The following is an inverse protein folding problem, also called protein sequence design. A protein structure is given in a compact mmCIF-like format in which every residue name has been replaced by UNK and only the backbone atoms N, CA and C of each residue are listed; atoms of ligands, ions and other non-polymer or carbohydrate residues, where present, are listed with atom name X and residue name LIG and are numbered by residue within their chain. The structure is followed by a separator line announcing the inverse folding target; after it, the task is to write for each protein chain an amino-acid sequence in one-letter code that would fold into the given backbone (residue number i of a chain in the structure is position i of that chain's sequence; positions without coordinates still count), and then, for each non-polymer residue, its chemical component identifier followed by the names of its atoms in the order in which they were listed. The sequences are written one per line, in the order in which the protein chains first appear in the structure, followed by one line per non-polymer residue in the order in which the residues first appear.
data_IF_825860289492
#
_entry.id   IF_825860289492
#
_cell.length_a   1.000
_cell.length_b   1.000
_cell.length_c   1.000
_cell.angle_alpha   90.00
_cell.angle_beta   90.00
_cell.angle_gamma   90.00
#
_symmetry.space_group_name_H-M   'P 1'
#
loop_
_entity.id
_entity.type
_entity.pdbx_description
1 polymer ?
#
# COMPACT_ATOMS: atom_id res chain seq x y z
N UNK A 1 8.23 10.56 -19.77
CA UNK A 1 7.92 9.09 -19.39
C UNK A 1 7.25 9.61 -18.09
N UNK A 2 5.93 9.61 -18.11
CA UNK A 2 5.02 9.63 -17.06
C UNK A 2 4.69 8.71 -15.52
N UNK A 3 5.07 9.10 -14.72
CA UNK A 3 4.85 8.15 -13.19
C UNK A 3 3.71 8.04 -12.76
N UNK A 4 3.10 6.77 -12.40
CA UNK A 4 1.72 7.05 -11.76
C UNK A 4 1.83 6.03 -10.51
N UNK A 5 1.16 5.95 -9.68
CA UNK A 5 0.78 4.99 -8.27
C UNK A 5 -0.68 4.56 -8.47
N UNK A 6 -0.92 3.44 -7.92
CA UNK A 6 -2.20 2.43 -8.37
C UNK A 6 -2.33 2.60 -6.50
N UNK A 7 -3.46 2.81 -5.76
CA UNK A 7 -3.65 2.69 -4.26
C UNK A 7 -5.28 1.27 -4.57
N UNK A 8 -5.14 0.85 -3.66
CA UNK A 8 -6.17 -0.31 -3.51
C UNK A 8 -5.90 -0.42 -2.22
N UNK A 9 -7.10 -1.42 -1.67
CA UNK A 9 -7.37 -2.28 -0.10
C UNK A 9 -6.38 -3.50 -0.41
N UNK A 10 -5.96 -3.40 0.56
CA UNK A 10 -4.67 -4.87 1.07
C UNK A 10 -5.56 -6.02 1.29
N UNK A 11 -5.85 -6.92 0.56
CA UNK A 11 -6.65 -7.82 0.37
C UNK A 11 -5.56 -8.87 1.27
N UNK A 12 -6.84 -9.48 2.35
CA UNK A 12 -6.27 -10.62 3.02
C UNK A 12 -5.32 -11.98 2.10
N UNK A 13 -5.57 -12.12 1.25
CA UNK A 13 -4.96 -13.31 0.64
C UNK A 13 -5.11 -12.90 -1.24
N UNK A 14 -4.74 -13.46 -1.90
CA UNK A 14 -4.71 -13.90 -3.43
C UNK A 14 -6.01 -13.74 -3.65
N UNK A 15 -7.34 -14.47 -3.15
CA UNK A 15 -8.23 -14.95 -3.43
C UNK A 15 -9.09 -13.59 -4.26
N UNK A 16 -9.08 -13.14 -3.24
CA UNK A 16 -10.63 -11.38 -3.66
C UNK A 16 -9.58 -10.08 -4.00
N UNK A 17 -8.24 -10.60 -4.30
CA UNK A 17 -7.38 -9.48 -4.74
C UNK A 17 -8.00 -8.91 -6.52
N UNK A 18 -7.94 -7.68 -5.87
CA UNK A 18 -8.47 -6.65 -7.44
C UNK A 18 -7.03 -6.84 -8.29
N UNK A 19 -5.57 -7.58 -8.56
CA UNK A 19 -4.54 -7.25 -9.41
C UNK A 19 -4.31 -8.90 -9.34
N UNK A 20 -5.39 -9.66 -9.40
CA UNK A 20 -5.54 -11.05 -10.01
C UNK A 20 -6.47 -10.91 -11.08
N UNK A 21 -5.65 -12.07 -12.02
CA UNK A 21 -6.89 -11.94 -12.77
C UNK A 21 -7.43 -13.29 -12.88
N UNK A 22 -8.75 -13.70 -13.72
CA UNK A 22 -9.13 -14.89 -13.85
C UNK A 22 -8.12 -16.62 -13.72
N UNK A 23 -7.29 -15.99 -14.51
CA UNK A 23 -6.35 -17.24 -15.04
C UNK A 23 -5.16 -17.12 -13.72
N UNK A 24 -5.57 -16.72 -12.58
CA UNK A 24 -4.42 -16.77 -11.69
C UNK A 24 -3.29 -16.13 -11.69
N UNK A 25 -2.78 -15.16 -12.20
CA UNK A 25 -2.16 -14.03 -12.86
C UNK A 25 -2.04 -13.23 -12.01
N UNK A 26 -1.18 -12.61 -11.34
CA UNK A 26 -1.11 -10.89 -10.23
C UNK A 26 -0.86 -9.66 -11.83
N UNK A 27 -1.26 -8.88 -11.38
CA UNK A 27 -0.33 -8.05 -12.23
C UNK A 27 1.29 -7.57 -12.73
N UNK A 28 1.87 -8.46 -11.87
CA UNK A 28 3.44 -8.22 -12.43
C UNK A 28 3.55 -9.55 -12.96
N UNK A 29 2.64 -10.18 -13.68
CA UNK A 29 3.01 -11.74 -14.69
C UNK A 29 3.31 -12.54 -13.97
N UNK A 30 3.09 -12.80 -12.48
CA UNK A 30 3.25 -13.95 -12.10
C UNK A 30 1.90 -14.62 -11.27
N UNK A 31 2.29 -16.23 -11.47
CA UNK A 31 1.03 -16.86 -10.92
C UNK A 31 0.76 -16.82 -9.22
N UNK A 32 -0.42 -16.77 -9.46
CA UNK A 32 -0.96 -16.84 -7.74
C UNK A 32 -1.43 -18.07 -7.13
N UNK A 33 -1.47 -19.02 -8.13
CA UNK A 33 -2.54 -20.14 -8.19
C UNK A 33 -2.58 -20.84 -6.49
N UNK A 34 -1.30 -21.17 -6.32
CA UNK A 34 -0.61 -21.38 -5.17
C UNK A 34 -0.97 -20.88 -3.82
N UNK A 35 -1.32 -19.72 -3.90
CA UNK A 35 -1.23 -18.33 -2.73
C UNK A 35 -2.76 -18.36 -2.84
N UNK A 36 -3.49 -18.49 -3.63
CA UNK A 36 -5.11 -18.27 -4.00
C UNK A 36 -5.74 -19.72 -3.26
N UNK A 37 -5.34 -20.59 -3.18
CA UNK A 37 -5.84 -21.88 -2.80
C UNK A 37 -5.16 -22.17 -1.37
N UNK A 38 -3.77 -21.63 -0.98
CA UNK A 38 -3.74 -21.36 0.58
C UNK A 38 -4.29 -20.47 1.40
N UNK A 39 -4.91 -19.65 0.42
CA UNK A 39 -5.28 -18.59 1.98
C UNK A 39 -3.69 -17.46 2.24
N UNK A 40 -3.20 -17.53 1.22
CA UNK A 40 -2.27 -16.87 1.92
C UNK A 40 -1.70 -15.77 0.83
N UNK A 41 -0.87 -14.97 1.33
CA UNK A 41 -0.18 -13.81 0.62
C UNK A 41 1.75 -14.19 0.12
N UNK A 42 2.00 -13.70 -1.01
CA UNK A 42 3.42 -13.96 -1.12
C UNK A 42 4.44 -13.01 -0.67
N UNK A 43 5.15 -13.40 -0.44
CA UNK A 43 6.41 -12.25 0.20
C UNK A 43 6.58 -11.16 -0.72
N UNK A 44 6.80 -11.56 -2.06
CA UNK A 44 7.00 -10.90 -3.20
C UNK A 44 5.86 -9.70 -3.80
N UNK A 45 4.68 -10.16 -2.98
CA UNK A 45 3.26 -9.12 -3.61
C UNK A 45 3.48 -7.65 -3.53
N UNK A 46 3.07 -7.09 -4.97
CA UNK A 46 3.09 -5.98 -5.10
C UNK A 46 2.62 -4.93 -4.05
N UNK A 47 1.81 -5.11 -3.60
CA UNK A 47 0.75 -4.29 -2.40
C UNK A 47 1.55 -3.98 -1.26
N UNK A 48 2.00 -3.08 -0.90
CA UNK A 48 2.07 -2.88 0.38
C UNK A 48 1.52 -1.97 0.98
N UNK A 49 1.59 -1.74 2.50
CA UNK A 49 0.86 -1.07 3.20
C UNK A 49 1.58 0.54 2.68
N UNK A 50 0.46 1.93 3.28
CA UNK A 50 0.58 2.85 3.39
C UNK A 50 1.89 3.06 4.21
N UNK A 51 2.78 3.77 4.24
CA UNK A 51 3.84 4.15 5.29
C UNK A 51 3.08 4.57 6.70
N UNK A 52 3.28 4.48 7.82
CA UNK A 52 3.23 5.00 9.27
C UNK A 52 3.14 6.38 9.12
N UNK A 53 2.04 6.97 10.04
CA UNK A 53 2.46 8.43 10.29
C UNK A 53 3.45 8.28 11.45
N UNK A 54 4.00 9.25 11.17
CA UNK A 54 5.47 9.79 12.21
C UNK A 54 4.22 10.36 13.46
N UNK A 55 4.82 9.50 15.06
CA UNK A 55 4.37 10.22 16.16
C UNK A 55 5.13 11.73 16.08
N UNK A 56 4.15 12.80 16.38
CA UNK A 56 4.94 14.05 16.81
C UNK A 56 5.33 14.05 18.57
N UNK A 57 6.30 13.94 18.27
CA UNK A 57 6.78 13.33 19.99
C UNK A 57 8.33 14.58 20.20
N UNK A 58 8.46 15.37 19.43
CA UNK A 58 9.60 16.24 19.20
C UNK A 58 9.00 18.06 19.69
N UNK A 59 8.35 18.41 20.72
CA UNK A 59 8.55 19.57 21.33
C UNK A 59 10.11 20.03 20.88
N UNK A 60 10.94 20.04 20.58
CA UNK A 60 12.34 20.84 20.91
C UNK A 60 13.56 20.23 19.52
N UNK A 61 12.54 20.03 18.15
CA UNK A 61 12.87 20.01 16.93
C UNK A 61 12.06 21.03 15.46
N UNK A 62 12.44 22.25 15.71
CA UNK A 62 11.82 23.05 14.78
C UNK A 62 12.15 22.78 13.56
N UNK A 63 13.33 22.03 13.00
CA UNK A 63 13.98 21.40 11.81
C UNK A 63 13.44 19.97 11.15
N UNK A 64 12.88 19.27 11.71
CA UNK A 64 12.06 18.87 11.34
C UNK A 64 10.34 18.71 11.43
N UNK A 65 9.99 19.98 12.62
CA UNK A 65 8.60 19.74 12.17
C UNK A 65 7.82 19.74 11.07
N UNK A 66 7.70 20.68 9.78
CA UNK A 66 7.78 21.08 8.87
C UNK A 66 7.48 19.22 7.74
N UNK A 67 8.68 18.76 8.09
CA UNK A 67 8.49 17.27 7.36
C UNK A 67 7.79 16.18 8.07
N UNK A 68 7.47 16.40 9.21
CA UNK A 68 6.17 15.52 9.91
C UNK A 68 5.10 15.91 9.58
N UNK A 69 4.73 17.06 9.61
CA UNK A 69 3.30 17.72 9.24
C UNK A 69 2.78 17.27 7.58
N UNK A 70 3.82 17.33 7.01
CA UNK A 70 4.01 17.65 5.47
C UNK A 70 3.91 15.61 4.66
N UNK A 71 4.28 14.83 5.75
CA UNK A 71 4.33 13.52 5.75
C UNK A 71 2.87 12.87 6.07
N UNK A 72 2.60 13.71 7.45
CA UNK A 72 1.46 12.99 8.02
C UNK A 72 0.01 13.39 7.41
N UNK A 73 0.22 14.56 6.68
CA UNK A 73 -0.88 15.67 5.89
C UNK A 73 -0.63 14.67 4.24
N UNK A 74 0.18 14.50 3.73
CA UNK A 74 0.01 13.25 2.69
C UNK A 74 -0.48 12.05 3.08
N UNK A 75 -0.28 11.72 3.97
CA UNK A 75 -0.80 10.44 4.27
C UNK A 75 -2.48 10.60 4.89
N UNK A 76 -2.59 11.58 5.26
CA UNK A 76 -4.56 11.70 5.50
C UNK A 76 -5.23 11.96 4.18
N UNK A 77 -4.62 12.98 3.44
CA UNK A 77 -5.02 12.85 2.24
C UNK A 77 -5.16 11.79 1.29
N UNK A 78 -4.13 10.37 1.17
CA UNK A 78 -4.53 9.38 0.66
C UNK A 78 -5.73 8.66 1.52
N UNK A 79 -6.02 8.89 2.70
CA UNK A 79 -6.55 8.10 3.47
C UNK A 79 -7.64 8.65 3.38
N UNK A 80 -8.12 9.99 3.36
CA UNK A 80 -9.68 10.55 2.88
C UNK A 80 -10.24 9.76 1.87
N UNK A 81 -11.59 9.55 2.52
CA UNK A 81 -12.89 8.54 1.55
C UNK A 81 -12.59 8.95 0.19
N UNK A 82 -12.72 9.41 -0.96
CA UNK A 82 -12.84 10.01 -2.16
C UNK A 82 -12.14 10.01 -3.08
N UNK A 83 -11.28 9.11 -3.54
CA UNK A 83 -10.69 8.74 -4.50
C UNK A 83 -11.65 8.04 -5.64
#
# INVERSE_FOLDING_TARGET
MSKGIIMVDIPADCRDCLLRSLADDCIVGRNVMEYRHNKSKPDWCPIRALPDKFESNNRNAHEDFDYVCGWNDCIDELLKDGG
#
